data_IF_070974273084
#
_entry.id   IF_070974273084
#
_cell.length_a   1.000
_cell.length_b   1.000
_cell.length_c   1.000
_cell.angle_alpha   90.00
_cell.angle_beta   90.00
_cell.angle_gamma   90.00
#
_symmetry.space_group_name_H-M   'P 1'
#
loop_
_entity.id
_entity.type
_entity.pdbx_description
1 polymer ?
#
# COMPACT_ATOMS: atom_id res chain seq x y z
N UNK A 1 -11.04 -22.38 -13.27
CA UNK A 1 -10.27 -22.13 -13.41
C UNK A 1 -9.44 -21.91 -11.99
N UNK A 2 -8.77 -22.50 -11.10
CA UNK A 2 -8.32 -21.44 -9.80
C UNK A 2 -7.26 -21.09 -10.05
N UNK A 3 -7.29 -19.83 -10.27
CA UNK A 3 -6.25 -19.07 -10.49
C UNK A 3 -5.69 -18.62 -9.18
N UNK A 4 -4.61 -18.67 -9.13
CA UNK A 4 -3.38 -18.38 -8.05
C UNK A 4 -2.80 -16.84 -7.87
N UNK A 5 -3.62 -16.28 -6.64
CA UNK A 5 -2.87 -14.97 -6.65
C UNK A 5 -1.59 -14.48 -5.63
N UNK A 6 -0.73 -14.38 -5.76
CA UNK A 6 0.42 -13.77 -4.65
C UNK A 6 -0.17 -12.57 -4.51
N UNK A 7 0.37 -12.74 -2.99
CA UNK A 7 0.27 -11.20 -2.23
C UNK A 7 1.61 -10.72 -1.76
N UNK A 8 1.80 -10.03 -1.74
CA UNK A 8 3.22 -9.02 -1.62
C UNK A 8 2.75 -8.31 -0.43
N UNK A 9 3.59 -8.45 0.49
CA UNK A 9 3.81 -7.82 2.02
C UNK A 9 4.84 -7.34 2.72
N UNK A 10 4.96 -5.76 2.29
CA UNK A 10 5.95 -5.32 2.46
C UNK A 10 6.11 -5.16 4.38
N UNK A 11 7.18 -5.71 4.87
CA UNK A 11 7.65 -5.74 6.16
C UNK A 11 8.27 -4.60 6.84
N UNK A 12 8.03 -4.04 7.38
CA UNK A 12 8.91 -2.89 8.09
C UNK A 12 8.60 -2.13 9.57
N UNK A 13 9.05 -2.73 10.82
CA UNK A 13 8.46 -2.39 12.10
C UNK A 13 7.16 -2.07 11.98
N UNK A 14 6.55 -3.05 11.65
CA UNK A 14 4.70 -3.17 12.06
C UNK A 14 4.05 -4.23 12.75
N UNK A 15 5.11 -4.55 13.78
CA UNK A 15 4.82 -6.00 14.88
C UNK A 15 3.69 -5.90 15.30
N UNK A 16 3.00 -4.55 15.75
CA UNK A 16 1.68 -4.64 16.15
C UNK A 16 0.78 -4.73 14.98
N UNK A 17 0.43 -4.53 13.86
CA UNK A 17 -0.37 -4.75 13.28
C UNK A 17 -0.21 -5.83 11.87
N UNK A 18 0.94 -6.31 12.11
CA UNK A 18 0.88 -7.26 11.46
C UNK A 18 0.16 -8.83 11.49
N UNK A 19 -0.19 -9.07 12.58
CA UNK A 19 -1.00 -10.10 12.95
C UNK A 19 -2.43 -9.62 12.38
N UNK A 20 -2.71 -8.70 12.75
CA UNK A 20 -4.19 -8.55 11.98
C UNK A 20 -4.00 -8.70 10.30
N UNK A 21 -3.09 -8.16 9.64
CA UNK A 21 -2.75 -8.15 8.21
C UNK A 21 -2.79 -9.90 7.68
N UNK A 22 -2.29 -10.55 8.41
CA UNK A 22 -2.14 -11.94 8.13
C UNK A 22 -3.24 -12.74 8.54
N UNK A 23 -4.14 -12.43 9.79
CA UNK A 23 -5.26 -12.87 9.91
C UNK A 23 -6.13 -12.61 8.63
N UNK A 24 -6.20 -11.37 8.49
CA UNK A 24 -6.99 -11.04 6.94
C UNK A 24 -6.97 -11.75 6.07
N UNK A 25 -5.58 -12.34 5.61
CA UNK A 25 -5.47 -12.84 4.60
C UNK A 25 -6.00 -14.35 4.76
N UNK A 26 -5.44 -14.82 5.65
CA UNK A 26 -6.07 -16.59 6.33
C UNK A 26 -7.38 -16.46 6.32
N UNK A 27 -8.10 -15.29 6.32
CA UNK A 27 -9.91 -15.56 6.34
C UNK A 27 -10.34 -15.23 4.91
N UNK A 28 -9.51 -15.46 4.12
CA UNK A 28 -9.99 -14.94 2.43
C UNK A 28 -10.61 -16.19 1.82
N UNK A 29 -11.78 -15.95 1.53
CA UNK A 29 -13.02 -16.91 1.27
C UNK A 29 -12.45 -17.48 0.09
N UNK A 30 -11.14 -17.51 -1.06
CA UNK A 30 -10.44 -17.92 -2.07
C UNK A 30 -9.30 -18.47 -1.71
N UNK A 31 -9.41 -19.38 -1.64
CA UNK A 31 -7.98 -20.61 -0.95
C UNK A 31 -6.77 -20.73 -2.00
N UNK A 32 -7.02 -20.14 -2.91
CA UNK A 32 -5.43 -20.35 -3.66
C UNK A 32 -5.14 -19.15 -3.64
N UNK A 33 -3.95 -18.72 -3.19
CA UNK A 33 -3.55 -17.69 -2.98
C UNK A 33 -2.41 -18.36 -2.13
N UNK A 34 -0.56 -17.43 -2.29
CA UNK A 34 -0.10 -17.38 -1.48
C UNK A 34 0.50 -15.98 -1.00
N UNK A 35 1.23 -16.01 -0.34
CA UNK A 35 1.79 -14.60 0.43
C UNK A 35 3.73 -14.27 0.49
N UNK A 36 3.69 -13.37 -0.26
CA UNK A 36 5.36 -13.35 -0.03
C UNK A 36 5.80 -11.95 0.57
N UNK A 37 6.02 -12.32 1.96
CA UNK A 37 6.58 -11.53 3.10
C UNK A 37 7.91 -11.03 3.51
N UNK A 38 7.67 -9.98 2.91
CA UNK A 38 9.23 -9.27 2.57
C UNK A 38 10.00 -8.53 3.82
N UNK A 39 10.90 -9.01 4.71
CA UNK A 39 11.20 -8.50 5.49
C UNK A 39 12.29 -7.22 5.39
N UNK A 40 12.23 -6.27 5.17
CA UNK A 40 12.90 -5.03 4.88
C UNK A 40 14.05 -4.39 5.76
N UNK A 41 14.73 -5.41 6.65
CA UNK A 41 15.36 -5.35 7.69
C UNK A 41 14.75 -4.44 9.62
N UNK A 42 13.51 -5.02 9.20
CA UNK A 42 12.91 -5.30 11.00
C UNK A 42 13.81 -5.33 11.90
N UNK A 43 13.40 -4.07 13.00
CA UNK A 43 14.06 -3.94 14.16
C UNK A 43 12.82 -4.50 15.51
N UNK A 44 11.74 -4.46 14.84
CA UNK A 44 10.86 -4.69 16.01
C UNK A 44 10.34 -6.42 16.58
N UNK A 45 9.16 -6.74 16.54
CA UNK A 45 9.22 -8.42 16.70
C UNK A 45 8.38 -8.23 15.36
N UNK A 46 8.34 -8.02 14.30
CA UNK A 46 7.47 -8.69 13.41
C UNK A 46 8.31 -9.58 12.53
N UNK A 47 9.73 -9.83 12.27
CA UNK A 47 9.91 -11.06 11.76
C UNK A 47 9.87 -12.24 12.24
N UNK A 48 9.59 -12.34 13.71
CA UNK A 48 9.49 -13.29 14.29
C UNK A 48 7.93 -13.75 14.29
N UNK A 49 7.22 -12.52 13.97
CA UNK A 49 5.62 -12.69 13.93
C UNK A 49 5.52 -13.82 12.93
N UNK A 50 5.80 -12.94 11.73
CA UNK A 50 6.40 -13.35 10.26
C UNK A 50 6.37 -15.07 10.35
N UNK A 51 7.43 -15.14 10.72
CA UNK A 51 7.89 -16.51 10.81
C UNK A 51 7.26 -17.36 11.68
N UNK A 52 6.45 -17.17 12.49
CA UNK A 52 5.34 -17.60 13.38
C UNK A 52 4.30 -18.21 12.71
N UNK A 53 3.96 -17.35 11.34
CA UNK A 53 2.75 -17.43 10.62
C UNK A 53 3.70 -18.36 9.34
N UNK A 54 4.75 -18.12 8.89
CA UNK A 54 4.95 -19.00 7.83
C UNK A 54 5.43 -20.39 8.44
N UNK A 55 5.54 -20.54 9.78
CA UNK A 55 5.55 -22.25 9.75
C UNK A 55 3.86 -22.33 10.38
N UNK A 56 3.04 -21.77 10.18
CA UNK A 56 1.49 -22.52 10.35
C UNK A 56 0.68 -22.28 9.03
N UNK A 57 1.04 -21.68 8.20
CA UNK A 57 0.95 -22.27 6.88
C UNK A 57 2.26 -22.26 5.38
N UNK A 58 1.54 -23.38 5.08
CA UNK A 58 2.70 -23.32 3.74
C UNK A 58 2.47 -22.30 2.68
N UNK A 59 1.09 -21.73 2.84
CA UNK A 59 1.23 -20.28 1.68
C UNK A 59 1.97 -18.83 2.13
N UNK A 60 2.05 -18.70 3.13
CA UNK A 60 2.79 -17.57 3.62
C UNK A 60 4.35 -17.90 3.34
N UNK A 61 5.56 -17.16 2.88
CA UNK A 61 6.67 -17.61 2.50
C UNK A 61 7.40 -16.35 3.41
N UNK A 62 8.56 -16.17 3.98
CA UNK A 62 8.59 -15.38 4.47
C UNK A 62 10.05 -14.80 3.92
N UNK A 63 10.72 -13.57 3.61
CA UNK A 63 11.43 -13.95 2.88
C UNK A 63 12.16 -12.29 3.30
N UNK A 64 13.38 -12.07 2.50
CA UNK A 64 14.15 -10.66 3.00
C UNK A 64 15.59 -11.27 2.90
N UNK A 65 16.64 -9.98 3.11
CA UNK A 65 18.38 -9.92 2.80
C UNK A 65 18.73 -9.05 4.01
N UNK A 66 17.83 -8.91 5.08
CA UNK A 66 18.21 -8.10 6.75
C UNK A 66 18.68 -6.52 6.24
N UNK A 67 17.95 -5.99 4.96
CA UNK A 67 18.75 -4.82 4.55
C UNK A 67 17.26 -3.86 4.86
N UNK A 68 17.18 -2.27 4.92
CA UNK A 68 16.41 -1.77 4.59
C UNK A 68 16.64 -0.87 2.96
N UNK A 69 15.57 -1.19 2.15
CA UNK A 69 15.72 -1.02 1.08
C UNK A 69 14.52 -0.33 0.50
N UNK A 70 13.85 -0.09 1.84
CA UNK A 70 12.30 0.52 1.16
C UNK A 70 11.32 -0.06 0.73
N UNK A 71 9.63 0.25 0.98
CA UNK A 71 8.63 -0.05 0.32
C UNK A 71 8.56 -0.46 -0.85
N UNK A 72 8.95 0.42 -2.02
CA UNK A 72 8.88 -0.18 -3.30
C UNK A 72 10.19 -1.11 -3.57
N UNK A 73 10.80 -1.34 -3.40
CA UNK A 73 12.12 -2.56 -3.37
C UNK A 73 11.39 -3.62 -2.62
N UNK A 74 10.86 -3.27 -1.63
CA UNK A 74 10.82 -4.81 -0.96
C UNK A 74 9.15 -4.99 -1.05
N UNK A 75 8.21 -4.65 -2.28
CA UNK A 75 7.26 -5.04 -2.99
C UNK A 75 7.71 -5.53 -3.98
N UNK A 76 9.04 -4.92 -4.91
CA UNK A 76 9.36 -5.50 -5.99
C UNK A 76 10.18 -6.99 -6.05
N UNK A 77 10.58 -7.23 -4.93
CA UNK A 77 11.79 -8.40 -4.00
C UNK A 77 10.56 -9.51 -3.96
N UNK A 78 9.51 -9.01 -2.88
CA UNK A 78 8.73 -10.15 -2.73
C UNK A 78 7.89 -10.87 -3.97
N UNK A 79 7.63 -9.38 -4.95
CA UNK A 79 6.70 -9.98 -6.21
C UNK A 79 7.54 -10.86 -7.48
N UNK A 80 8.72 -10.43 -7.03
CA UNK A 80 9.92 -11.29 -8.21
C UNK A 80 9.48 -12.69 -7.96
N UNK A 81 9.43 -13.33 -6.34
CA UNK A 81 9.27 -14.95 -5.86
C UNK A 81 7.89 -15.64 -6.63
N UNK A 82 7.30 -14.83 -6.68
CA UNK A 82 5.58 -14.94 -6.99
C UNK A 82 5.74 -15.90 -8.42
N UNK A 83 4.03 -16.96 -8.17
CA UNK A 83 4.53 -17.55 -9.11
C UNK A 83 2.39 -18.05 -9.53
N UNK A 84 1.93 -16.52 -8.79
CA UNK A 84 0.55 -16.62 -9.51
C UNK A 84 -0.05 -16.24 -10.78
N UNK A 85 -1.21 -16.10 -11.16
CA UNK A 85 -1.83 -15.55 -11.76
C UNK A 85 -1.83 -14.18 -11.81
N UNK A 86 -2.34 -13.63 -10.84
CA UNK A 86 -2.50 -12.22 -10.11
C UNK A 86 -1.86 -11.92 -9.19
N UNK A 87 -1.56 -10.92 -9.16
CA UNK A 87 -0.30 -10.19 -7.98
C UNK A 87 -0.97 -9.01 -7.50
N UNK A 88 -1.33 -9.16 -6.10
CA UNK A 88 -1.52 -8.10 -5.05
C UNK A 88 -0.29 -7.50 -3.88
N UNK A 89 -0.80 -6.29 -3.30
CA UNK A 89 0.67 -5.81 -2.52
C UNK A 89 -0.63 -5.53 -1.48
N UNK A 90 -0.37 -5.86 -0.59
CA UNK A 90 -1.32 -5.62 0.77
C UNK A 90 0.01 -4.82 2.21
N UNK A 91 -0.23 -3.66 2.39
CA UNK A 91 0.76 -3.22 3.30
C UNK A 91 0.37 -4.31 4.91
N UNK A 92 1.69 -4.40 5.59
CA UNK A 92 1.62 -4.56 6.95
C UNK A 92 0.60 -4.12 7.96
N UNK A 93 0.26 -2.83 7.84
CA UNK A 93 -0.75 -2.56 8.45
C UNK A 93 -2.37 -2.13 8.30
N UNK A 94 -2.24 -2.78 7.07
CA UNK A 94 -4.00 -3.07 6.66
C UNK A 94 -4.25 -4.79 6.17
N UNK A 95 -5.65 -4.34 6.16
CA UNK A 95 -6.53 -5.64 6.03
C UNK A 95 -7.37 -5.65 5.10
N UNK A 96 -7.55 -7.04 4.18
CA UNK A 96 -8.35 -7.31 3.78
C UNK A 96 -10.04 -7.97 3.60
N UNK A 97 -10.70 -7.24 3.43
CA UNK A 97 -12.16 -7.84 3.61
C UNK A 97 -11.95 -9.39 3.27
N UNK A 98 -13.12 -10.37 3.44
CA UNK A 98 -12.99 -11.94 3.63
C UNK A 98 -13.21 -11.84 2.25
N UNK A 99 -14.29 -11.48 1.64
CA UNK A 99 -14.50 -11.58 0.03
C UNK A 99 -13.43 -10.56 -0.94
N UNK A 100 -12.37 -10.42 -0.33
CA UNK A 100 -11.60 -9.29 -1.32
C UNK A 100 -11.08 -10.41 -2.42
N UNK A 101 -10.08 -11.32 -2.30
CA UNK A 101 -9.47 -11.87 -3.34
C UNK A 101 -10.81 -13.03 -4.32
N UNK A 102 -11.67 -13.23 -3.85
CA UNK A 102 -13.12 -13.95 -4.97
C UNK A 102 -13.72 -12.63 -5.65
N UNK A 103 -13.65 -11.51 -5.09
CA UNK A 103 -14.62 -10.25 -5.79
C UNK A 103 -13.65 -9.93 -7.00
N UNK A 104 -12.12 -9.68 -6.36
CA UNK A 104 -11.59 -9.24 -7.28
C UNK A 104 -11.29 -10.07 -8.99
N UNK A 105 -10.78 -11.68 -8.25
CA UNK A 105 -10.86 -12.46 -9.18
C UNK A 105 -12.21 -12.21 -10.26
N UNK A 106 -13.00 -12.53 -9.56
CA UNK A 106 -14.25 -12.64 -10.48
C UNK A 106 -14.09 -11.36 -11.65
N UNK A 107 -14.10 -10.18 -10.96
CA UNK A 107 -14.54 -8.92 -11.63
C UNK A 107 -13.23 -9.09 -12.84
N UNK A 108 -12.07 -9.51 -12.72
CA UNK A 108 -11.40 -9.44 -13.83
C UNK A 108 -11.42 -10.46 -14.56
N UNK A 109 -11.83 -11.60 -14.27
CA UNK A 109 -12.21 -12.98 -14.78
C UNK A 109 -13.58 -12.73 -15.64
N UNK A 110 -14.11 -12.15 -16.08
CA UNK A 110 -15.45 -11.22 -16.27
C UNK A 110 -15.03 -10.55 -17.61
N UNK A 111 -13.68 -9.96 -17.45
CA UNK A 111 -13.13 -8.65 -18.17
C UNK A 111 -11.78 -9.22 -18.59
N UNK A 112 -11.32 -10.21 -19.25
CA UNK A 112 -10.18 -10.73 -19.58
C UNK A 112 -9.27 -10.05 -20.36
N UNK A 113 -9.41 -8.86 -20.68
CA UNK A 113 -8.64 -7.09 -21.64
C UNK A 113 -8.21 -6.30 -20.66
N UNK A 114 -8.91 -6.11 -18.84
CA UNK A 114 -8.03 -5.62 -17.64
C UNK A 114 -7.01 -6.33 -17.59
N UNK A 115 -5.57 -5.18 -17.62
CA UNK A 115 -4.91 -5.80 -16.79
C UNK A 115 -4.71 -5.15 -15.22
N UNK A 116 -5.51 -4.34 -15.01
CA UNK A 116 -5.54 -4.38 -13.43
C UNK A 116 -7.09 -3.75 -12.58
N UNK A 117 -7.11 -4.36 -11.45
CA UNK A 117 -8.36 -3.71 -11.04
C UNK A 117 -8.11 -2.84 -9.78
N UNK A 118 -8.75 -2.16 -9.02
CA UNK A 118 -8.89 -1.57 -7.57
C UNK A 118 -9.98 -1.03 -7.22
N UNK A 119 -9.87 -1.53 -5.66
CA UNK A 119 -11.33 -1.14 -4.79
C UNK A 119 -11.59 -0.23 -4.29
N UNK A 120 -12.87 -0.30 -3.83
CA UNK A 120 -12.97 0.70 -2.93
C UNK A 120 -12.41 0.64 -1.09
N UNK A 121 -12.38 1.56 -0.48
CA UNK A 121 -11.39 0.92 0.53
C UNK A 121 -12.23 1.93 1.99
N UNK A 122 -12.19 1.09 3.48
CA UNK A 122 -12.84 1.64 4.51
C UNK A 122 -11.35 2.26 5.26
N UNK A 123 -11.69 3.48 5.68
CA UNK A 123 -10.64 4.01 6.91
C UNK A 123 -10.78 3.22 8.53
N UNK A 124 -9.71 2.96 9.00
CA UNK A 124 -9.94 2.85 10.50
C UNK A 124 -8.56 3.17 11.01
N UNK A 125 -8.84 3.54 11.84
CA UNK A 125 -7.77 3.52 13.00
C UNK A 125 -6.89 2.75 13.81
N UNK A 126 -5.74 3.49 14.50
CA UNK A 126 -5.18 2.12 14.83
C UNK A 126 -5.54 1.01 15.53
N UNK A 127 -6.98 0.98 16.43
CA UNK A 127 -7.44 -0.15 16.85
C UNK A 127 -8.33 -0.55 16.17
N UNK A 128 -7.94 0.14 14.82
CA UNK A 128 -9.11 -0.97 13.44
C UNK A 128 -10.52 -0.54 14.05
N UNK A 129 -10.88 0.14 14.73
CA UNK A 129 -12.33 0.83 14.33
C UNK A 129 -12.55 1.56 12.88
N UNK A 130 -13.53 1.42 12.59
CA UNK A 130 -14.00 1.98 11.29
C UNK A 130 -14.35 3.87 11.30
N UNK A 131 -13.83 4.22 10.27
CA UNK A 131 -13.68 5.78 10.43
C UNK A 131 -14.92 6.28 9.30
N UNK A 132 -14.63 5.47 8.64
CA UNK A 132 -15.97 5.48 7.12
C UNK A 132 -14.97 5.34 5.97
N UNK A 133 -15.54 5.59 4.69
CA UNK A 133 -14.97 5.19 3.59
C UNK A 133 -14.01 6.32 2.99
N UNK A 134 -13.18 5.78 2.35
CA UNK A 134 -12.44 6.60 1.72
C UNK A 134 -12.83 7.83 0.59
N UNK A 135 -11.99 8.26 -0.13
CA UNK A 135 -12.46 9.44 -0.84
C UNK A 135 -11.47 9.32 -2.19
N UNK A 136 -10.79 8.58 -2.23
CA UNK A 136 -9.62 8.64 -3.78
C UNK A 136 -10.69 8.38 -4.76
N UNK A 137 -11.04 7.31 -4.47
CA UNK A 137 -12.00 6.05 -5.47
C UNK A 137 -12.95 7.14 -5.92
N UNK A 138 -13.45 8.50 -5.73
CA UNK A 138 -14.90 8.71 -5.71
C UNK A 138 -13.99 9.77 -7.40
N UNK A 139 -12.92 10.04 -7.42
CA UNK A 139 -12.40 10.30 -8.37
C UNK A 139 -12.79 9.77 -9.28
N UNK A 140 -13.04 9.97 -10.57
CA UNK A 140 -13.54 9.09 -11.90
C UNK A 140 -12.14 8.45 -12.81
N UNK A 141 -11.60 7.27 -12.75
CA UNK A 141 -10.51 6.58 -13.73
C UNK A 141 -10.82 7.21 -14.82
N UNK A 142 -9.59 7.50 -15.18
CA UNK A 142 -8.94 7.44 -16.74
C UNK A 142 -7.61 7.41 -16.54
N UNK A 143 -6.64 7.37 -17.92
CA UNK A 143 -5.59 7.24 -17.80
C UNK A 143 -4.71 9.04 -18.10
N UNK A 144 -5.44 9.67 -18.84
CA UNK A 144 -5.03 11.05 -18.35
C UNK A 144 -5.41 11.61 -17.00
N UNK A 145 -6.22 11.28 -16.37
CA UNK A 145 -6.82 12.11 -14.66
C UNK A 145 -5.91 11.07 -14.21
N UNK A 146 -5.47 10.13 -13.73
CA UNK A 146 -4.40 9.75 -13.02
C UNK A 146 -2.97 10.03 -13.16
N UNK A 147 -2.75 11.03 -14.17
CA UNK A 147 -1.59 12.24 -14.48
C UNK A 147 -1.68 13.19 -13.24
N UNK A 148 -2.92 13.59 -12.60
CA UNK A 148 -3.35 14.31 -12.04
C UNK A 148 -3.64 14.06 -10.05
N UNK A 149 -4.17 13.31 -10.11
CA UNK A 149 -5.06 12.56 -8.58
C UNK A 149 -4.24 10.88 -8.93
N UNK A 150 -4.17 10.50 -7.84
CA UNK A 150 -3.96 9.36 -7.13
C UNK A 150 -5.22 8.66 -6.99
N UNK A 151 -5.94 7.79 -7.74
CA UNK A 151 -7.27 7.47 -7.99
C UNK A 151 -7.15 5.86 -7.33
N UNK A 152 -6.37 5.01 -8.03
CA UNK A 152 -6.11 3.79 -8.13
C UNK A 152 -5.45 3.38 -6.62
N UNK A 153 -5.91 3.77 -5.67
CA UNK A 153 -5.33 3.25 -4.16
C UNK A 153 -5.88 1.80 -3.68
N UNK A 154 -5.55 1.40 -2.83
CA UNK A 154 -6.00 -0.04 -2.59
C UNK A 154 -7.58 -0.46 -2.58
N UNK A 155 -7.49 -1.81 -2.70
CA UNK A 155 -6.49 -2.75 -2.98
C UNK A 155 -6.58 -3.16 -4.56
N UNK A 156 -5.23 -3.41 -4.66
CA UNK A 156 -4.97 -3.50 -6.43
C UNK A 156 -4.93 -5.05 -6.77
N UNK A 157 -5.61 -6.00 -7.84
CA UNK A 157 -5.17 -6.61 -8.66
C UNK A 157 -4.73 -6.85 -9.83
N UNK A 158 -3.60 -7.17 -10.14
CA UNK A 158 -2.61 -7.30 -11.79
C UNK A 158 -2.70 -8.32 -11.71
N UNK A 159 -2.83 -8.21 -13.35
CA UNK A 159 -2.39 -9.57 -13.53
C UNK A 159 -1.23 -9.78 -14.28
N UNK A 160 -0.10 -10.95 -14.00
CA UNK A 160 1.20 -11.05 -13.90
C UNK A 160 1.72 -10.71 -15.03
N UNK A 161 1.23 -11.02 -16.13
CA UNK A 161 1.78 -10.64 -17.61
C UNK A 161 1.39 -9.50 -17.69
N UNK A 162 0.78 -8.31 -17.55
CA UNK A 162 0.49 -7.22 -17.22
C UNK A 162 1.43 -6.54 -16.38
N UNK A 163 1.62 -6.61 -15.35
CA UNK A 163 2.79 -6.69 -14.30
C UNK A 163 4.38 -7.08 -14.87
N UNK A 164 4.57 -8.13 -15.68
CA UNK A 164 5.62 -8.28 -15.46
C UNK A 164 5.86 -7.54 -17.46
N UNK A 165 5.31 -7.31 -17.77
CA UNK A 165 5.34 -6.38 -19.37
C UNK A 165 5.55 -4.89 -19.28
N UNK A 166 5.80 -4.05 -17.88
CA UNK A 166 5.79 -3.46 -17.76
C UNK A 166 7.60 -3.15 -16.78
N UNK A 167 7.83 -3.97 -16.79
CA UNK A 167 9.38 -4.44 -15.98
C UNK A 167 8.90 -4.60 -13.98
N UNK A 168 7.50 -4.42 -13.95
CA UNK A 168 7.41 -4.82 -12.50
C UNK A 168 7.51 -3.12 -11.71
N UNK A 169 7.71 -3.08 -10.68
CA UNK A 169 7.82 -2.09 -9.52
C UNK A 169 9.30 -1.42 -10.27
N UNK A 170 9.82 0.25 -9.94
CA UNK A 170 10.78 0.43 -10.52
C UNK A 170 11.69 0.63 -9.07
N UNK A 171 12.69 -0.28 -8.85
CA UNK A 171 13.84 0.15 -7.61
C UNK A 171 14.56 1.02 -7.55
N UNK A 172 14.75 1.50 -8.17
CA UNK A 172 14.72 3.32 -7.95
C UNK A 172 14.07 4.06 -7.06
N UNK A 173 12.69 3.55 -7.09
CA UNK A 173 11.17 4.14 -6.50
C UNK A 173 11.38 4.38 -5.45
N UNK A 174 11.66 4.86 -4.23
CA UNK A 174 11.89 4.75 -2.44
C UNK A 174 10.53 4.84 -1.93
N UNK A 175 9.63 6.19 -2.74
CA UNK A 175 8.40 6.53 -2.27
C UNK A 175 7.44 6.48 -3.48
N UNK A 176 6.45 7.05 -3.37
CA UNK A 176 5.16 6.68 -4.54
C UNK A 176 5.71 5.73 -5.49
N UNK A 177 6.16 4.82 -5.75
CA UNK A 177 6.24 3.21 -6.17
C UNK A 177 5.64 2.58 -6.63
N UNK A 178 4.39 2.76 -5.99
CA UNK A 178 2.64 2.15 -6.36
C UNK A 178 2.02 3.10 -7.71
N UNK A 179 2.32 4.29 -7.02
CA UNK A 179 1.37 5.73 -8.24
C UNK A 179 2.69 5.53 -9.14
N UNK A 180 4.05 5.06 -9.31
CA UNK A 180 4.80 5.38 -10.80
C UNK A 180 4.03 3.84 -11.06
N UNK A 181 4.04 2.73 -10.71
CA UNK A 181 3.77 1.70 -11.31
C UNK A 181 2.03 1.68 -11.63
N UNK A 182 0.95 1.93 -11.27
CA UNK A 182 -0.46 2.40 -11.79
C UNK A 182 0.01 3.37 -13.14
N UNK A 183 0.68 4.26 -13.46
CA UNK A 183 0.90 5.11 -14.35
C UNK A 183 1.73 3.86 -15.48
N UNK A 184 2.34 3.32 -14.82
CA UNK A 184 2.61 2.32 -16.54
C UNK A 184 2.13 1.63 -16.60
N UNK A 185 1.56 0.86 -15.72
CA UNK A 185 0.48 -0.15 -16.42
C UNK A 185 -1.07 0.37 -17.16
N UNK A 186 -1.06 1.57 -16.60
CA UNK A 186 -2.09 2.52 -17.38
C UNK A 186 -1.89 3.20 -18.80
N UNK A 187 -0.79 2.93 -19.38
CA UNK A 187 0.02 3.01 -20.62
C UNK A 187 -0.07 1.93 -21.17
N UNK A 188 -0.29 0.50 -20.73
CA UNK A 188 -0.26 -0.45 -21.79
C UNK A 188 -1.66 -1.42 -21.58
N UNK A 189 -2.31 -1.51 -20.64
CA UNK A 189 -3.64 -2.32 -20.07
C UNK A 189 -4.74 -0.95 -20.14
N UNK A 190 -5.97 -1.66 -19.94
CA UNK A 190 -7.40 -1.10 -19.50
C UNK A 190 -6.86 -1.45 -17.82
N UNK A 191 -7.54 -0.33 -17.17
CA UNK A 191 -7.76 -0.72 -15.43
C UNK A 191 -9.19 -0.20 -15.52
N UNK A 192 -9.59 -0.71 -14.35
CA UNK A 192 -11.09 -0.42 -13.96
C UNK A 192 -11.44 -0.11 -12.41
N UNK A 193 -12.18 0.01 -11.84
CA UNK A 193 -12.84 0.24 -10.65
C UNK A 193 -13.85 -0.59 -9.98
N UNK A 194 -13.54 -1.65 -8.53
CA UNK A 194 -14.36 -2.26 -8.47
C UNK A 194 -14.90 -1.88 -7.25
N UNK A 195 -16.35 -1.70 -7.47
CA UNK A 195 -17.13 -0.36 -6.60
C UNK A 195 -17.42 -1.11 -4.98
N UNK A 196 -16.41 -1.82 -4.61
CA UNK A 196 -16.46 -2.75 -3.67
C UNK A 196 -15.37 -2.16 -2.72
N UNK A 197 -15.82 -2.01 -1.38
CA UNK A 197 -15.18 -1.66 -0.55
C UNK A 197 -14.55 -2.96 0.54
N UNK A 198 -13.10 -3.68 -0.44
CA UNK A 198 -12.60 -4.89 -0.30
C UNK A 198 -10.97 -4.52 0.48
N UNK A 199 -10.91 -3.40 0.87
CA UNK A 199 -9.96 -2.74 1.80
C UNK A 199 -9.93 -2.24 2.84
N UNK A 200 -9.45 -2.32 4.29
CA UNK A 200 -9.67 -1.48 5.29
C UNK A 200 -7.80 -0.68 5.24
N UNK A 201 -7.96 -0.04 5.21
CA UNK A 201 -6.63 1.13 5.12
C UNK A 201 -6.53 1.64 6.39
N UNK A 202 -5.23 1.57 7.02
CA UNK A 202 -5.18 2.23 8.60
C UNK A 202 -4.86 3.36 8.81
N UNK A 203 -5.35 4.37 8.83
CA UNK A 203 -5.04 5.86 9.40
C UNK A 203 -3.83 5.88 10.34
N UNK A 204 -2.72 6.31 10.60
CA UNK A 204 -1.86 6.35 11.35
C UNK A 204 -1.17 7.69 11.59
N UNK A 205 -1.09 8.14 12.82
CA UNK A 205 -0.27 9.87 12.80
C UNK A 205 0.99 9.70 12.04
N UNK A 206 2.00 8.53 12.77
CA UNK A 206 3.14 8.27 12.31
C UNK A 206 3.52 7.64 10.83
N UNK A 207 2.38 7.26 9.97
CA UNK A 207 2.75 6.74 8.34
C UNK A 207 3.76 7.54 7.83
N UNK A 208 4.00 7.03 6.93
CA UNK A 208 5.07 7.46 5.77
C UNK A 208 5.23 8.29 4.75
N UNK A 209 3.38 8.70 4.92
CA UNK A 209 2.58 9.33 3.97
C UNK A 209 2.49 10.83 4.69
N UNK A 210 2.91 10.78 6.56
CA UNK A 210 2.81 12.10 6.96
C UNK A 210 3.86 12.40 7.23
N UNK A 211 4.87 11.63 7.50
CA UNK A 211 6.37 11.97 7.73
C UNK A 211 7.19 12.13 7.04
N UNK A 212 6.99 12.00 5.34
CA UNK A 212 8.09 12.35 4.40
C UNK A 212 6.76 12.76 3.40
N UNK A 213 6.27 13.50 3.91
CA UNK A 213 4.92 14.29 2.84
C UNK A 213 5.32 15.16 2.08
N UNK A 214 6.53 16.13 2.09
CA UNK A 214 7.01 16.65 0.91
C UNK A 214 8.00 15.69 0.08
N UNK A 215 8.56 14.69 0.31
CA UNK A 215 9.43 13.87 -0.20
C UNK A 215 8.31 12.93 -1.19
N UNK A 216 7.04 12.95 -0.62
CA UNK A 216 6.07 11.83 -1.56
C UNK A 216 5.42 12.76 -2.27
N UNK A 217 5.21 14.10 -2.55
CA UNK A 217 4.93 14.99 -3.39
C UNK A 217 5.48 15.09 -4.59
N UNK A 218 7.26 15.52 -4.45
CA UNK A 218 7.91 15.10 -5.21
C UNK A 218 8.19 14.23 -6.12
N UNK A 219 8.27 12.79 -5.43
CA UNK A 219 8.69 11.49 -5.95
C UNK A 219 7.20 11.61 -6.96
N UNK A 220 5.98 11.66 -6.12
CA UNK A 220 4.88 11.75 -7.65
C UNK A 220 4.74 12.46 -8.59
N UNK A 221 5.07 13.29 -8.43
CA UNK A 221 5.69 14.69 -9.04
C UNK A 221 6.87 14.01 -10.40
N UNK A 222 7.68 13.69 -10.09
CA UNK A 222 8.37 13.10 -10.75
C UNK A 222 8.35 11.86 -11.67
N UNK A 223 7.06 10.87 -10.80
CA UNK A 223 6.69 10.27 -11.81
C UNK A 223 5.58 10.36 -12.42
N UNK A 224 4.39 11.11 -11.82
CA UNK A 224 4.04 12.22 -13.60
C UNK A 224 4.86 12.57 -14.17
N UNK A 225 5.67 13.32 -14.22
CA UNK A 225 6.54 14.06 -15.34
C UNK A 225 6.96 12.90 -16.15
N UNK A 226 7.91 11.77 -15.74
CA UNK A 226 8.11 11.04 -16.08
C UNK A 226 6.96 9.78 -17.54
N UNK A 227 5.60 9.98 -16.65
CA UNK A 227 4.28 9.19 -17.76
C UNK A 227 3.84 10.22 -18.62
N UNK A 228 4.29 11.81 -18.54
CA UNK A 228 4.10 12.12 -19.33
C UNK A 228 4.79 12.76 -20.28
N UNK A 229 5.65 12.34 -20.15
CA UNK A 229 7.20 12.17 -20.86
C UNK A 229 6.91 10.68 -22.02
N UNK A 230 6.93 9.61 -21.36
CA UNK A 230 7.05 8.84 -22.02
C UNK A 230 5.07 8.76 -22.93
N UNK A 231 4.39 9.10 -22.52
CA UNK A 231 3.31 9.47 -23.54
C UNK A 231 3.34 10.02 -24.31
N UNK A 232 4.64 11.39 -25.00
CA UNK A 232 4.45 11.94 -25.81
C UNK A 232 3.48 13.46 -26.02
N UNK A 233 2.93 13.50 -24.00
CA UNK A 233 2.83 14.84 -24.18
C UNK A 233 3.38 15.97 -23.66
N UNK A 234 4.61 15.79 -23.14
CA UNK A 234 5.76 16.97 -22.87
C UNK A 234 5.91 17.46 -23.82
N UNK A 235 5.44 17.65 -25.56
CA UNK A 235 5.62 19.05 -26.35
C UNK A 235 4.60 19.79 -25.82
N UNK A 236 3.15 19.89 -25.33
CA UNK A 236 2.28 20.91 -25.37
C UNK A 236 1.62 20.81 -23.65
N UNK A 237 2.18 20.09 -22.95
CA UNK A 237 2.11 20.33 -21.72
C UNK A 237 3.31 19.97 -20.80
N UNK A 238 3.24 20.75 -19.23
CA UNK A 238 3.70 21.11 -18.73
C UNK A 238 3.57 20.80 -17.19
N UNK A 239 4.09 20.04 -16.03
CA UNK A 239 3.22 19.95 -14.92
C UNK A 239 3.70 20.90 -13.99
N UNK A 240 2.95 22.05 -13.53
CA UNK A 240 3.73 22.89 -12.12
C UNK A 240 3.00 22.50 -11.01
N UNK A 241 3.97 22.12 -9.78
CA UNK A 241 3.55 21.87 -9.19
C UNK A 241 3.67 23.02 -7.95
N UNK A 242 1.82 23.32 -7.58
CA UNK A 242 2.03 24.27 -6.76
C UNK A 242 1.60 24.31 -4.99
N UNK A 243 2.02 24.20 -4.25
CA UNK A 243 1.89 24.37 -2.48
C UNK A 243 1.58 25.18 -1.90
N UNK A 244 0.27 24.88 -1.21
CA UNK A 244 -0.47 26.02 -0.16
C UNK A 244 -0.61 25.48 1.08
N UNK A 245 -0.07 26.38 1.70
CA UNK A 245 0.09 26.13 3.20
C UNK A 245 -0.92 27.18 4.13
N UNK A 246 -1.38 26.02 5.11
CA UNK A 246 -2.54 26.36 5.62
C UNK A 246 -2.15 26.62 7.18
N UNK A 247 -2.53 28.21 8.15
CA UNK A 247 -2.17 27.57 9.48
C UNK A 247 -3.23 27.27 9.90
N UNK A 248 -3.05 26.06 10.92
CA UNK A 248 -3.84 25.84 11.86
C UNK A 248 -3.75 25.81 13.52
N UNK A 249 -4.41 26.09 13.85
CA UNK A 249 -4.29 26.39 15.20
C UNK A 249 -5.00 25.45 16.25
N UNK A 250 -4.03 24.74 16.65
CA UNK A 250 -4.43 23.42 17.50
C UNK A 250 -4.11 24.00 18.89
N UNK A 251 -5.31 23.26 20.03
CA UNK A 251 -4.71 23.40 21.71
C UNK A 251 -3.77 22.68 21.98
N UNK A 252 -2.45 23.45 22.75
CA UNK A 252 -1.56 22.42 23.17
C UNK A 252 -2.37 21.35 23.50
N UNK A 253 -1.47 19.97 23.92
CA UNK A 253 -2.07 19.15 24.93
C UNK A 253 -2.10 19.11 25.89
N UNK A 254 -2.95 19.07 27.00
CA UNK A 254 -2.69 20.22 28.98
C UNK A 254 -1.36 18.81 29.03
N UNK A 255 -0.95 19.82 29.91
CA UNK A 255 0.50 19.60 30.25
C UNK A 255 0.51 18.94 31.00
N UNK A 256 0.82 17.47 31.82
CA UNK A 256 -0.02 16.28 32.08
C UNK A 256 0.45 17.13 33.96
N UNK A 257 0.46 16.93 34.78
CA UNK A 257 0.37 17.56 36.16
C UNK A 257 1.81 16.41 36.41
N UNK A 258 2.41 16.64 36.75
CA UNK A 258 3.61 15.81 37.49
C UNK A 258 3.72 15.68 38.72
N UNK A 259 2.96 14.80 39.02
CA UNK A 259 2.73 14.30 40.47
C UNK A 259 4.05 13.80 41.37
N UNK A 260 5.17 14.66 41.34
CA UNK A 260 6.28 14.19 42.35
C UNK A 260 6.76 15.61 42.87
N UNK A 261 5.63 16.39 43.32
CA UNK A 261 6.05 16.95 44.53
C UNK A 261 6.54 16.82 45.67
N UNK A 262 8.13 16.21 45.36
CA UNK A 262 8.78 15.83 46.86
C UNK A 262 8.52 16.95 47.52
N UNK A 263 8.09 17.01 48.58
CA UNK A 263 8.84 17.96 49.79
C UNK A 263 10.06 17.34 50.65
N UNK A 264 11.17 18.50 50.23
CA UNK A 264 12.51 18.42 50.84
C UNK A 264 12.83 19.51 51.91
N UNK A 265 12.84 19.56 53.03
CA UNK A 265 12.83 20.27 54.12
C UNK A 265 14.28 20.46 54.30
N UNK A 266 14.09 21.96 55.10
CA UNK A 266 15.16 22.23 56.17
C UNK A 266 16.85 22.90 55.73
N UNK A 267 16.70 23.98 56.01
CA UNK A 267 17.30 24.66 56.98
C UNK A 267 19.04 24.07 57.48
N UNK A 268 19.95 24.90 57.76
CA UNK A 268 19.64 26.40 58.55
C UNK A 268 20.15 27.51 57.09
#
# INVERSE_FOLDING_TARGET
MDSLVSIAIPLYNTDRFLPAALDSLLAQDHPHWECLLWDDGSTDGGSDIAAGYARRDPRIRLLGDGRNHGVGMASASALAAAVGDYFGVLDADDLLEPAALSSMLAFMQARPQLGMAYSQYTEIDEDGCELGLGSRFLVPYSPHRLLLDFMTHHFRLMRADAYHAIGGFDPAMTVSADYDLCLRLSERVPIEHVPLPLHRYRVRQASISQAGRLRQVRASFDAAQRALQRRGMDRDHAFSLGLRARHVLRPKPASGLDPAGGLGASDP
#
